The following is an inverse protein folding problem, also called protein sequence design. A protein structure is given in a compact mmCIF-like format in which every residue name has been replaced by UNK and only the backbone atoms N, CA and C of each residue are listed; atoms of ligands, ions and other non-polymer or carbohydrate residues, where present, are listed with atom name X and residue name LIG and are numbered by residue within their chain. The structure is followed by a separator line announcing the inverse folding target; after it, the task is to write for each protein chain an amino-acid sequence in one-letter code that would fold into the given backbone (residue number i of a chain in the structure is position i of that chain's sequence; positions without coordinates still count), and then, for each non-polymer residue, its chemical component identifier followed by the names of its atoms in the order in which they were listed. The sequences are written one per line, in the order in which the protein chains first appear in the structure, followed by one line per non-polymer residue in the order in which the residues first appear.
data_IF_934597932966
#
_entry.id   IF_934597932966
#
_cell.length_a   1.000
_cell.length_b   1.000
_cell.length_c   1.000
_cell.angle_alpha   90.00
_cell.angle_beta   90.00
_cell.angle_gamma   90.00
#
_symmetry.space_group_name_H-M   'P 1'
#
loop_
_entity.id
_entity.type
_entity.pdbx_description
1 polymer ?
#
# COMPACT_ATOMS: atom_id res chain seq x y z
N UNK A 1 21.03 -11.84 48.62
CA UNK A 1 21.17 -11.25 46.99
C UNK A 1 19.81 -11.68 46.45
N UNK A 2 19.25 -10.69 46.19
CA UNK A 2 17.72 -10.51 45.40
C UNK A 2 18.44 -9.41 44.48
N UNK A 3 17.69 -10.30 43.37
CA UNK A 3 17.85 -10.02 41.93
C UNK A 3 16.53 -8.58 42.03
N UNK A 4 16.95 -7.68 41.24
CA UNK A 4 16.30 -6.39 41.37
C UNK A 4 15.53 -6.52 39.91
N UNK A 5 14.14 -7.02 40.00
CA UNK A 5 13.10 -6.89 39.00
C UNK A 5 13.13 -5.93 37.80
N UNK A 6 13.39 -5.61 36.37
CA UNK A 6 13.27 -4.71 35.68
C UNK A 6 11.98 -4.32 35.41
N UNK A 7 10.65 -3.90 36.30
CA UNK A 7 9.66 -3.43 35.47
C UNK A 7 10.13 -2.09 34.84
N UNK A 8 9.70 -2.32 33.53
CA UNK A 8 9.55 -1.45 32.57
C UNK A 8 7.84 -0.24 33.03
N UNK A 9 8.38 0.85 33.19
CA UNK A 9 7.71 2.19 33.75
C UNK A 9 6.83 2.24 32.60
N UNK A 10 5.85 1.87 32.86
CA UNK A 10 3.69 2.20 31.56
C UNK A 10 3.92 3.73 31.78
N UNK A 11 4.34 4.40 31.36
CA UNK A 11 4.38 5.49 31.03
C UNK A 11 2.76 5.92 31.61
N UNK A 12 2.76 6.86 32.79
CA UNK A 12 1.69 7.83 33.54
C UNK A 12 0.67 8.17 32.45
N UNK A 13 -0.76 8.17 32.03
CA UNK A 13 -1.21 8.63 31.51
C UNK A 13 -1.78 10.26 32.20
N UNK A 14 -1.64 10.85 31.24
CA UNK A 14 -1.58 12.86 31.63
C UNK A 14 -3.08 12.80 32.07
N UNK A 15 -2.65 14.29 33.57
CA UNK A 15 -4.12 14.52 34.44
C UNK A 15 -4.78 15.56 33.73
N UNK A 16 -4.24 16.56 32.60
CA UNK A 16 -4.85 17.50 32.34
C UNK A 16 -5.61 17.22 30.44
N UNK A 17 -6.28 17.80 29.86
CA UNK A 17 -6.88 17.69 28.77
C UNK A 17 -5.94 18.39 27.89
N UNK A 18 -5.12 19.00 28.32
CA UNK A 18 -4.20 19.97 27.14
C UNK A 18 -3.00 18.98 26.82
N UNK A 19 -2.33 18.02 27.99
CA UNK A 19 -1.81 16.98 27.96
C UNK A 19 -1.83 15.98 27.60
N UNK A 20 -3.28 15.54 27.51
CA UNK A 20 -4.01 14.11 26.65
C UNK A 20 -3.62 14.41 25.17
N UNK A 21 -3.96 15.93 24.72
CA UNK A 21 -4.11 16.25 23.10
C UNK A 21 -2.82 15.81 23.17
N UNK A 22 -1.77 16.40 23.38
CA UNK A 22 -0.42 17.04 23.16
C UNK A 22 0.20 15.29 22.93
N UNK A 23 0.31 14.43 24.07
CA UNK A 23 0.31 13.20 24.14
C UNK A 23 0.15 12.33 22.92
N UNK A 24 -1.36 12.21 22.61
CA UNK A 24 -1.96 11.74 21.42
C UNK A 24 -1.64 12.42 20.27
N UNK A 25 -1.21 13.72 20.02
CA UNK A 25 -0.76 13.98 19.00
C UNK A 25 0.65 13.75 18.68
N UNK A 26 1.29 13.97 19.33
CA UNK A 26 2.73 13.60 19.34
C UNK A 26 2.99 11.73 19.30
N UNK A 27 2.11 10.94 19.56
CA UNK A 27 1.88 9.38 19.43
C UNK A 27 1.52 9.34 17.76
N UNK A 28 0.74 10.21 17.41
CA UNK A 28 0.50 9.74 15.49
C UNK A 28 1.29 10.38 14.84
N UNK A 29 2.11 11.55 15.41
CA UNK A 29 3.13 12.20 14.46
C UNK A 29 4.38 11.06 14.78
N UNK A 30 4.66 10.34 15.64
CA UNK A 30 5.49 9.49 16.02
C UNK A 30 5.05 8.43 15.29
N UNK A 31 3.81 7.67 15.07
CA UNK A 31 3.96 7.02 14.36
C UNK A 31 3.91 6.35 13.14
N UNK A 32 3.42 8.22 12.49
CA UNK A 32 3.55 8.69 11.02
C UNK A 32 5.61 8.53 10.36
N UNK A 33 5.99 9.09 11.43
CA UNK A 33 7.70 8.95 11.02
C UNK A 33 8.18 8.01 11.21
N UNK A 34 7.61 6.78 11.88
CA UNK A 34 7.84 5.53 11.64
C UNK A 34 7.57 4.71 10.98
N UNK A 35 6.57 5.01 10.31
CA UNK A 35 5.68 4.23 8.86
C UNK A 35 6.40 4.72 7.74
N UNK A 36 6.64 6.10 7.95
CA UNK A 36 7.23 6.89 6.49
C UNK A 36 9.01 6.40 6.38
N UNK A 37 9.57 6.17 7.81
CA UNK A 37 11.00 5.49 7.72
C UNK A 37 11.22 4.00 7.31
N UNK A 38 10.03 3.62 7.78
CA UNK A 38 9.85 1.59 7.01
C UNK A 38 9.59 1.74 5.92
N UNK A 39 8.59 2.80 5.08
CA UNK A 39 8.71 2.72 3.45
C UNK A 39 10.10 2.97 2.94
N UNK A 40 10.67 4.22 3.22
CA UNK A 40 12.17 4.72 2.80
C UNK A 40 13.11 3.41 3.00
N UNK A 41 13.35 2.88 3.95
CA UNK A 41 14.31 1.41 4.13
C UNK A 41 13.44 0.19 2.99
N UNK A 42 12.22 -0.01 3.09
CA UNK A 42 11.97 -0.89 2.25
C UNK A 42 11.27 -1.16 0.91
N UNK A 43 10.77 0.32 0.58
CA UNK A 43 10.12 0.81 -0.41
C UNK A 43 11.39 1.37 -1.54
N UNK A 44 11.62 0.98 -2.40
CA UNK A 44 12.65 1.23 -3.57
C UNK A 44 12.68 2.59 -4.05
N UNK A 45 11.09 2.68 -4.64
CA UNK A 45 11.26 4.00 -5.73
C UNK A 45 10.50 4.95 -4.99
N UNK A 46 10.70 6.02 -5.27
CA UNK A 46 9.86 7.26 -4.49
C UNK A 46 8.49 7.52 -4.78
N UNK A 47 8.32 6.95 -6.11
CA UNK A 47 6.64 6.81 -6.67
C UNK A 47 6.18 5.27 -6.38
N UNK A 48 6.43 4.64 -5.61
CA UNK A 48 5.96 3.17 -5.25
C UNK A 48 5.67 3.89 -3.34
N UNK A 49 6.69 4.80 -3.12
CA UNK A 49 5.88 5.42 -1.70
C UNK A 49 5.22 5.66 -1.42
N UNK A 50 4.97 7.14 -2.93
CA UNK A 50 3.31 7.81 -2.75
C UNK A 50 2.31 6.76 -3.06
N UNK A 51 2.26 5.97 -3.77
CA UNK A 51 1.16 5.26 -3.75
C UNK A 51 1.36 3.99 -2.58
N UNK A 52 2.31 3.75 -2.12
CA UNK A 52 1.97 2.96 -0.89
C UNK A 52 1.52 4.27 0.50
N UNK A 53 1.84 5.26 0.18
CA UNK A 53 0.83 5.84 1.44
C UNK A 53 -0.58 6.28 1.03
N UNK A 54 -0.92 6.19 0.04
CA UNK A 54 -1.97 6.53 -0.51
C UNK A 54 -3.21 5.24 -0.49
N UNK A 55 -2.41 3.88 -0.84
CA UNK A 55 -3.10 2.93 -0.36
C UNK A 55 -3.03 2.65 1.08
N UNK A 56 -2.45 2.91 1.76
CA UNK A 56 -2.65 2.43 3.33
C UNK A 56 -3.69 3.88 3.92
N UNK A 57 -3.51 5.15 3.68
CA UNK A 57 -4.12 5.76 4.33
C UNK A 57 -5.99 5.51 3.93
N UNK A 58 -5.85 5.00 3.05
CA UNK A 58 -7.29 4.84 2.14
C UNK A 58 -8.23 3.73 2.48
N UNK A 59 -6.89 2.45 2.49
CA UNK A 59 -7.64 1.45 3.40
C UNK A 59 -7.21 1.13 4.27
N UNK A 60 -6.78 1.44 5.00
CA UNK A 60 -6.26 1.34 6.60
C UNK A 60 -7.14 0.89 7.48
N UNK A 61 -8.69 1.27 7.59
CA UNK A 61 -9.67 0.24 7.99
C UNK A 61 -10.30 -1.31 7.73
N UNK A 62 -9.95 -1.22 5.77
CA UNK A 62 -10.48 -2.65 5.59
C UNK A 62 -9.09 -3.58 6.03
N UNK A 63 -7.64 -3.10 5.70
CA UNK A 63 -6.91 -4.16 6.46
C UNK A 63 -6.98 -4.45 7.86
N UNK A 64 -7.06 -3.45 8.40
CA UNK A 64 -7.56 -3.38 10.00
C UNK A 64 -8.42 -4.28 10.75
N UNK A 65 -9.63 -4.78 9.24
CA UNK A 65 -10.87 -5.31 9.58
C UNK A 65 -11.01 -6.70 8.86
N UNK A 66 -9.23 -7.10 8.43
CA UNK A 66 -8.93 -8.28 7.20
C UNK A 66 -9.61 -8.21 6.15
N UNK A 67 -10.75 -7.01 5.87
CA UNK A 67 -11.21 -7.15 4.51
C UNK A 67 -10.31 -6.56 3.44
N UNK A 68 -9.13 -6.28 3.90
CA UNK A 68 -8.27 -6.16 2.69
C UNK A 68 -7.03 -6.86 2.90
N UNK A 69 -6.33 -6.46 2.25
CA UNK A 69 -4.44 -7.09 2.33
C UNK A 69 -3.29 -6.23 1.29
N UNK A 70 -2.37 -5.77 1.90
CA UNK A 70 -1.71 -5.13 0.76
C UNK A 70 -0.48 -5.85 1.13
N UNK A 71 0.42 -6.08 -0.40
CA UNK A 71 1.74 -6.74 0.16
C UNK A 71 2.60 -5.91 -0.97
N UNK A 72 3.62 -5.80 -0.81
CA UNK A 72 4.83 -4.85 -1.49
C UNK A 72 5.49 -6.37 -2.23
N UNK A 73 6.32 -5.51 -2.99
CA UNK A 73 7.09 -6.51 -3.88
C UNK A 73 6.76 -7.64 -3.81
N UNK A 74 5.69 -8.53 -4.22
CA UNK A 74 5.20 -9.80 -4.22
C UNK A 74 5.92 -10.47 -5.05
N UNK A 75 6.11 -11.57 -5.44
CA UNK A 75 6.62 -12.73 -6.13
C UNK A 75 5.41 -13.21 -6.80
N UNK A 76 5.10 -13.21 -7.82
CA UNK A 76 4.26 -13.95 -8.66
C UNK A 76 4.52 -14.75 -9.86
N UNK A 77 4.78 -16.41 -9.96
CA UNK A 77 5.46 -17.19 -10.68
C UNK A 77 6.67 -16.37 -11.11
N UNK A 78 7.41 -15.74 -12.27
CA UNK A 78 8.52 -15.17 -12.31
C UNK A 78 9.12 -13.46 -12.45
N UNK A 79 7.64 -13.05 -11.82
CA UNK A 79 7.39 -11.57 -11.76
C UNK A 79 7.19 -11.32 -10.55
N UNK A 80 7.94 -10.19 -10.28
CA UNK A 80 8.33 -9.44 -9.05
C UNK A 80 6.87 -7.84 -9.00
N UNK A 81 5.97 -8.07 -8.35
CA UNK A 81 4.80 -6.76 -8.80
C UNK A 81 5.31 -6.06 -7.73
N UNK A 82 5.08 -4.80 -7.84
CA UNK A 82 5.29 -3.54 -6.88
C UNK A 82 4.33 -4.08 -5.83
N UNK A 83 2.82 -3.90 -6.17
CA UNK A 83 1.99 -4.39 -4.62
C UNK A 83 0.62 -5.58 -5.42
N UNK A 84 0.89 -6.05 -4.65
CA UNK A 84 -0.48 -6.89 -4.51
C UNK A 84 -1.42 -6.38 -3.48
N UNK A 85 -2.67 -6.56 -4.02
CA UNK A 85 -4.08 -5.70 -3.12
C UNK A 85 -4.84 -6.97 -3.13
N UNK A 86 -4.94 -7.24 -2.04
CA UNK A 86 -6.58 -8.51 -2.16
C UNK A 86 -7.39 -7.65 -1.23
N UNK A 87 -8.87 -7.55 -1.43
CA UNK A 87 -10.20 -7.05 -1.44
C UNK A 87 -11.24 -8.48 -1.39
N UNK A 88 -12.07 -7.99 -0.13
CA UNK A 88 -13.61 -9.07 0.20
C UNK A 88 -14.29 -8.14 0.00
N UNK A 89 -15.06 -8.37 -1.42
CA UNK A 89 -16.53 -8.12 -1.47
C UNK A 89 -17.76 -7.83 -0.76
N UNK A 90 -18.56 -7.20 -0.93
CA UNK A 90 -19.81 -7.37 -0.24
C UNK A 90 -20.47 -9.10 -0.71
N UNK A 91 -20.11 -10.16 -1.61
CA UNK A 91 -20.95 -10.86 -1.71
C UNK A 91 -19.48 -12.35 -0.92
N UNK A 92 -18.60 -11.97 0.07
CA UNK A 92 -17.38 -12.74 0.47
C UNK A 92 -16.65 -13.27 -0.91
N UNK A 93 -16.26 -12.65 -2.01
CA UNK A 93 -15.34 -13.03 -3.13
C UNK A 93 -13.77 -11.98 -3.23
N UNK A 94 -13.18 -12.96 -3.31
CA UNK A 94 -11.93 -11.88 -3.23
C UNK A 94 -11.33 -11.70 -5.17
N UNK A 95 -11.39 -10.59 -4.78
CA UNK A 95 -10.83 -9.90 -5.77
C UNK A 95 -9.38 -9.74 -5.34
N UNK A 96 -8.41 -10.17 -6.54
CA UNK A 96 -7.34 -9.86 -6.37
C UNK A 96 -6.42 -8.82 -7.54
N UNK A 97 -5.83 -7.47 -6.93
CA UNK A 97 -5.70 -6.49 -7.52
C UNK A 97 -4.20 -6.86 -7.78
N UNK A 98 -3.31 -6.02 -8.83
CA UNK A 98 -1.82 -5.79 -9.07
C UNK A 98 -1.95 -4.77 -9.18
N UNK A 99 -1.03 -3.58 -8.79
CA UNK A 99 -0.33 -2.40 -9.13
C UNK A 99 0.67 -1.93 -9.08
N UNK A 100 0.75 -1.56 -10.62
CA UNK A 100 2.46 -1.15 -10.96
C UNK A 100 2.86 -0.12 -11.24
N UNK A 101 3.85 0.50 -10.14
CA UNK A 101 4.58 1.29 -10.70
C UNK A 101 5.31 2.10 -11.98
N UNK A 102 4.92 2.58 -13.04
CA UNK A 102 5.78 2.74 -13.85
C UNK A 102 6.39 4.07 -13.89
N UNK A 103 8.04 3.79 -13.82
CA UNK A 103 9.09 5.09 -13.63
C UNK A 103 9.48 5.54 -14.99
N UNK A 104 9.11 4.53 -16.12
CA UNK A 104 9.65 4.94 -17.41
C UNK A 104 9.30 5.99 -18.16
N UNK A 105 8.68 6.76 -17.54
CA UNK A 105 7.93 8.27 -18.07
C UNK A 105 9.43 9.23 -18.72
N UNK A 106 10.35 9.14 -18.23
CA UNK A 106 11.61 9.34 -18.30
C UNK A 106 12.64 8.65 -19.31
N UNK A 107 12.25 7.75 -19.73
CA UNK A 107 13.28 6.87 -21.01
C UNK A 107 12.43 6.18 -22.00
N UNK A 108 12.70 6.28 -23.29
CA UNK A 108 12.56 5.60 -24.24
C UNK A 108 11.90 4.36 -24.23
N UNK A 109 10.57 3.52 -24.16
CA UNK A 109 10.65 2.28 -23.79
C UNK A 109 11.47 1.72 -25.60
N UNK A 110 12.01 0.74 -25.38
CA UNK A 110 12.64 -0.25 -26.30
C UNK A 110 11.39 -1.54 -26.98
N UNK A 111 11.48 -1.64 -28.19
CA UNK A 111 10.25 -2.60 -28.70
C UNK A 111 10.53 -3.92 -27.63
N UNK A 112 11.72 -4.84 -27.43
CA UNK A 112 12.04 -5.37 -26.36
C UNK A 112 11.43 -5.30 -24.64
N UNK A 113 11.43 -4.02 -24.53
CA UNK A 113 10.71 -3.81 -23.32
C UNK A 113 9.18 -3.98 -23.22
N UNK A 114 8.63 -3.16 -24.45
CA UNK A 114 7.14 -3.44 -24.44
C UNK A 114 6.69 -4.74 -24.96
N UNK A 115 7.71 -5.85 -25.26
CA UNK A 115 7.28 -7.29 -26.09
C UNK A 115 7.58 -7.84 -24.10
N UNK A 116 8.13 -7.48 -23.51
CA UNK A 116 8.23 -8.30 -21.88
C UNK A 116 7.08 -7.59 -21.27
N UNK A 117 6.88 -6.34 -21.21
CA UNK A 117 5.75 -5.96 -20.00
C UNK A 117 4.66 -6.61 -21.04
N UNK A 118 3.77 -6.61 -22.18
CA UNK A 118 2.84 -7.41 -22.67
C UNK A 118 2.96 -8.54 -22.36
N UNK A 119 4.02 -9.45 -22.09
CA UNK A 119 4.23 -10.72 -21.85
C UNK A 119 3.81 -11.07 -20.20
N UNK A 120 4.09 -9.97 -19.21
CA UNK A 120 3.62 -9.79 -17.83
C UNK A 120 2.73 -9.84 -17.56
N UNK A 121 2.17 -8.79 -18.55
CA UNK A 121 0.82 -8.30 -18.16
C UNK A 121 -0.14 -9.68 -18.71
N UNK A 122 -0.11 -10.48 -19.66
CA UNK A 122 -0.88 -11.16 -19.82
C UNK A 122 -0.79 -12.43 -18.74
N UNK A 123 0.36 -12.69 -18.91
CA UNK A 123 0.79 -13.67 -17.58
C UNK A 123 -0.39 -13.77 -16.54
N UNK A 124 -0.37 -12.25 -16.06
CA UNK A 124 -0.92 -12.05 -14.64
C UNK A 124 -2.40 -12.25 -15.10
N UNK A 125 -2.96 -11.08 -16.09
CA UNK A 125 -3.90 -11.09 -16.35
C UNK A 125 -4.85 -12.98 -16.53
N UNK A 126 -3.77 -13.97 -17.25
CA UNK A 126 -4.45 -15.11 -16.92
C UNK A 126 -4.43 -15.84 -15.87
N UNK A 127 -3.81 -15.11 -15.10
CA UNK A 127 -3.86 -15.90 -13.36
C UNK A 127 -5.09 -15.14 -12.71
N UNK A 128 -5.85 -14.32 -13.80
CA UNK A 128 -7.15 -13.61 -12.41
C UNK A 128 -6.75 -12.40 -12.03
N UNK A 129 -5.86 -12.24 -12.30
CA UNK A 129 -5.57 -10.91 -11.72
C UNK A 129 -6.37 -9.30 -12.19
N UNK A 130 -6.93 -8.36 -11.82
CA UNK A 130 -6.79 -7.02 -12.36
C UNK A 130 -5.85 -6.31 -12.23
N UNK A 131 -5.03 -5.61 -13.57
CA UNK A 131 -3.68 -5.54 -13.59
C UNK A 131 -3.93 -3.70 -13.46
N UNK A 132 -3.31 -2.86 -12.83
CA UNK A 132 -3.53 -1.15 -12.96
C UNK A 132 -2.21 -0.92 -12.92
N UNK A 133 -1.66 -0.13 -13.78
CA UNK A 133 -0.53 0.04 -14.67
C UNK A 133 -0.27 1.94 -14.23
N UNK A 134 0.38 3.06 -13.55
CA UNK A 134 0.17 3.91 -13.61
C UNK A 134 1.37 4.34 -13.84
N UNK A 135 1.75 5.31 -14.63
CA UNK A 135 2.43 6.08 -14.83
C UNK A 135 3.41 6.74 -14.03
N UNK A 136 4.36 7.63 -13.28
CA UNK A 136 5.38 7.88 -12.11
C UNK A 136 4.63 9.83 -12.24
N UNK A 137 4.11 9.93 -13.74
CA UNK A 137 3.47 11.53 -13.60
C UNK A 137 2.09 11.21 -13.04
N UNK A 138 1.31 10.33 -13.14
CA UNK A 138 0.19 10.02 -13.01
C UNK A 138 -0.17 10.08 -11.37
N UNK A 139 0.86 9.24 -10.54
CA UNK A 139 1.00 9.10 -9.25
C UNK A 139 1.50 10.27 -8.82
N UNK A 140 2.76 11.33 -9.24
CA UNK A 140 2.82 12.33 -8.57
C UNK A 140 1.60 13.57 -8.86
N UNK A 141 1.23 13.51 -9.57
CA UNK A 141 0.02 14.57 -9.92
C UNK A 141 -1.28 14.47 -9.35
N UNK A 142 -1.67 13.03 -9.67
CA UNK A 142 -2.98 12.65 -8.32
C UNK A 142 -2.57 11.50 -8.25
N UNK A 143 -2.34 11.15 -6.85
CA UNK A 143 -2.16 9.58 -5.96
C UNK A 143 -3.48 9.22 -5.85
N UNK A 144 -4.85 9.56 -5.83
CA UNK A 144 -5.52 9.31 -5.46
C UNK A 144 -6.18 8.38 -6.85
N UNK A 145 -5.61 8.48 -8.37
CA UNK A 145 -6.44 7.50 -9.52
C UNK A 145 -5.86 6.26 -9.16
N UNK A 146 -4.97 5.89 -8.19
CA UNK A 146 -4.65 4.56 -8.17
C UNK A 146 -6.32 3.80 -6.42
N UNK A 147 -6.45 4.90 -5.69
CA UNK A 147 -7.36 4.26 -5.02
C UNK A 147 -8.85 4.36 -6.07
N UNK A 148 -9.40 5.36 -6.53
CA UNK A 148 -10.33 5.57 -7.71
C UNK A 148 -10.49 4.51 -8.86
N UNK A 149 -9.06 4.12 -8.92
CA UNK A 149 -9.03 2.74 -10.24
C UNK A 149 -9.71 1.34 -9.23
N UNK A 150 -9.18 1.20 -7.89
CA UNK A 150 -9.23 -0.17 -6.77
C UNK A 150 -10.71 0.12 -6.76
N UNK A 151 -11.23 1.25 -6.30
CA UNK A 151 -12.94 1.46 -5.88
C UNK A 151 -13.85 0.66 -7.31
N UNK A 152 -13.39 1.11 -8.65
CA UNK A 152 -14.03 0.98 -9.66
C UNK A 152 -14.41 -0.23 -10.18
N UNK A 153 -13.21 -1.26 -9.65
CA UNK A 153 -13.22 -2.83 -9.54
C UNK A 153 -14.31 -2.85 -8.58
N UNK A 154 -13.96 -2.95 -7.35
CA UNK A 154 -14.76 -2.94 -5.83
C UNK A 154 -16.34 -2.76 -6.57
N UNK A 155 -16.56 -1.44 -7.05
CA UNK A 155 -18.15 -1.31 -6.99
C UNK A 155 -18.87 -2.20 -8.45
N UNK A 156 -18.03 -2.16 -9.24
CA UNK A 156 -18.48 -3.24 -10.32
C UNK A 156 -18.42 -4.74 -10.04
N UNK A 157 -17.50 -5.31 -8.88
CA UNK A 157 -17.97 -6.65 -8.34
C UNK A 157 -19.35 -6.29 -7.95
N UNK A 158 -19.59 -5.52 -6.97
CA UNK A 158 -20.47 -5.61 -5.73
C UNK A 158 -21.78 -5.05 -7.22
N UNK A 159 -21.86 -4.90 -8.28
CA UNK A 159 -23.07 -5.16 -8.94
C UNK A 159 -23.63 -3.56 -9.26
N UNK A 160 -22.71 -2.32 -8.87
CA UNK A 160 -23.26 -0.87 -8.41
C UNK A 160 -22.87 -0.37 -9.80
#
# INVERSE_FOLDING_TARGET
MRLKENHMEVGTMPRDWNDYKKCFLKNKIDLYEATFKYYEENIPSPIERIAMIELVDEFQGEISLNKAKLETQKRIGKYTVDFYFQYINSFDEKLEIIIECDGHDFHEKTKEQAAHDKKRDRFLTEQGYFVLRFTGSEIVKEPRVITESIYSIIVKSDGI
#
